data_IF_477070504991
#
_entry.id   IF_477070504991
#
_cell.length_a   1.000
_cell.length_b   1.000
_cell.length_c   1.000
_cell.angle_alpha   90.00
_cell.angle_beta   90.00
_cell.angle_gamma   90.00
#
_symmetry.space_group_name_H-M   'P 1'
#
loop_
_entity.id
_entity.type
_entity.pdbx_description
1 polymer ?
#
# COMPACT_ATOMS: atom_id res chain seq x y z
N UNK A 1 -26.69 34.94 74.38
CA UNK A 1 -27.18 34.59 72.74
C UNK A 1 -25.98 34.98 71.45
N UNK A 2 -25.49 35.99 71.89
CA UNK A 2 -23.86 37.06 70.81
C UNK A 2 -23.16 35.91 70.53
N UNK A 3 -22.53 34.96 71.58
CA UNK A 3 -21.10 34.35 71.57
C UNK A 3 -21.39 33.07 71.01
N UNK A 4 -22.79 32.53 71.28
CA UNK A 4 -23.19 31.38 70.45
C UNK A 4 -23.69 31.25 68.97
N UNK A 5 -23.64 32.53 68.35
CA UNK A 5 -23.92 33.23 67.68
C UNK A 5 -22.59 32.90 66.76
N UNK A 6 -21.54 33.73 67.03
CA UNK A 6 -20.50 33.86 66.50
C UNK A 6 -19.38 32.48 66.24
N UNK A 7 -19.74 31.69 67.36
CA UNK A 7 -19.01 29.72 67.26
C UNK A 7 -20.09 29.34 65.87
N UNK A 8 -21.40 29.38 66.19
CA UNK A 8 -21.76 28.73 64.65
C UNK A 8 -21.39 29.44 63.62
N UNK A 9 -21.14 30.83 63.22
CA UNK A 9 -20.91 31.56 62.32
C UNK A 9 -18.89 31.01 61.65
N UNK A 10 -18.21 30.56 62.79
CA UNK A 10 -16.88 29.75 62.80
C UNK A 10 -17.05 28.86 62.20
N UNK A 11 -17.90 27.51 62.55
CA UNK A 11 -17.65 26.65 62.59
C UNK A 11 -18.49 25.92 60.82
N UNK A 12 -19.33 27.45 60.49
CA UNK A 12 -20.08 27.22 59.02
C UNK A 12 -18.92 27.76 58.10
N UNK A 13 -18.12 28.52 58.63
CA UNK A 13 -17.36 29.23 57.99
C UNK A 13 -16.24 28.25 57.31
N UNK A 14 -15.96 27.51 58.78
CA UNK A 14 -14.78 26.43 58.69
C UNK A 14 -15.05 25.65 57.53
N UNK A 15 -16.27 25.11 57.82
CA UNK A 15 -17.02 24.14 56.61
C UNK A 15 -17.04 24.07 55.63
N UNK A 16 -17.42 25.72 54.88
CA UNK A 16 -16.98 26.46 53.73
C UNK A 16 -16.13 26.40 52.64
N UNK A 17 -15.39 26.81 53.67
CA UNK A 17 -13.57 26.35 53.37
C UNK A 17 -12.83 25.35 52.96
N UNK A 18 -13.14 24.33 53.47
CA UNK A 18 -13.20 22.75 53.76
C UNK A 18 -14.17 22.71 52.39
N UNK A 19 -15.47 22.87 51.86
CA UNK A 19 -15.68 22.08 50.92
C UNK A 19 -15.42 23.18 49.82
N UNK A 20 -14.95 24.05 49.37
CA UNK A 20 -14.22 25.08 48.46
C UNK A 20 -12.94 24.25 48.01
N UNK A 21 -12.11 23.93 49.22
CA UNK A 21 -10.71 23.29 48.88
C UNK A 21 -10.96 21.58 47.98
N UNK A 22 -12.07 20.79 48.52
CA UNK A 22 -12.75 19.84 48.00
C UNK A 22 -12.64 20.35 46.14
N UNK A 23 -14.02 21.12 46.13
CA UNK A 23 -13.73 21.60 45.09
C UNK A 23 -13.11 22.15 43.78
N UNK A 24 -12.10 22.51 44.89
CA UNK A 24 -11.11 22.88 43.61
C UNK A 24 -10.12 22.14 43.29
N UNK A 25 -9.89 21.16 44.35
CA UNK A 25 -9.22 19.80 44.24
C UNK A 25 -9.75 19.01 43.01
N UNK A 26 -11.11 18.98 43.47
CA UNK A 26 -11.49 17.85 42.22
C UNK A 26 -11.54 18.47 40.67
N UNK A 27 -11.77 19.87 40.60
CA UNK A 27 -11.51 20.53 39.21
C UNK A 27 -10.26 20.74 39.10
N UNK A 28 -8.98 20.99 40.04
CA UNK A 28 -7.65 20.54 39.47
C UNK A 28 -7.38 19.26 38.85
N UNK A 29 -7.79 18.14 39.61
CA UNK A 29 -7.86 16.79 38.71
C UNK A 29 -8.49 16.74 37.58
N UNK A 30 -9.55 16.55 37.42
CA UNK A 30 -10.65 16.85 36.39
C UNK A 30 -9.36 17.81 35.23
N UNK A 31 -8.62 19.08 35.52
CA UNK A 31 -8.17 19.30 34.38
C UNK A 31 -6.73 19.01 34.11
N UNK A 32 -6.32 18.09 34.97
CA UNK A 32 -4.98 17.26 35.17
C UNK A 32 -5.13 15.84 33.98
N UNK A 33 -6.18 15.17 34.62
CA UNK A 33 -7.04 14.00 33.58
C UNK A 33 -7.18 14.40 31.83
N UNK A 34 -7.81 15.74 31.63
CA UNK A 34 -8.46 16.27 30.28
C UNK A 34 -6.96 16.34 29.66
N UNK A 35 -5.78 17.20 30.29
CA UNK A 35 -4.92 17.30 29.69
C UNK A 35 -4.22 16.21 29.52
N UNK A 36 -4.14 15.08 29.88
CA UNK A 36 -3.52 13.96 29.79
C UNK A 36 -4.03 13.11 28.71
N UNK A 37 -5.36 13.19 28.89
CA UNK A 37 -5.96 12.59 27.65
C UNK A 37 -5.78 13.25 26.11
N UNK A 38 -5.95 14.72 26.13
CA UNK A 38 -5.75 15.39 25.23
C UNK A 38 -4.29 15.28 24.34
N UNK A 39 -3.22 14.94 25.20
CA UNK A 39 -1.97 14.25 25.37
C UNK A 39 -1.65 13.00 24.22
N UNK A 40 -2.61 12.02 25.37
CA UNK A 40 -2.83 10.62 24.53
C UNK A 40 -3.32 10.42 23.18
N UNK A 41 -4.30 11.59 23.11
CA UNK A 41 -4.75 11.60 21.64
C UNK A 41 -4.02 12.13 20.67
N UNK A 42 -2.97 13.14 20.99
CA UNK A 42 -2.33 13.64 20.12
C UNK A 42 -1.11 12.71 19.91
N UNK A 43 -0.61 11.84 20.91
CA UNK A 43 0.50 10.75 20.68
C UNK A 43 -0.05 9.86 19.75
N UNK A 44 -1.29 9.76 19.72
CA UNK A 44 -1.93 8.29 19.16
C UNK A 44 -1.92 8.62 17.54
N UNK A 45 -2.63 10.04 17.28
CA UNK A 45 -2.84 10.41 15.88
C UNK A 45 -1.40 11.01 15.43
N UNK A 46 -0.03 11.34 15.62
CA UNK A 46 1.09 11.34 15.48
C UNK A 46 1.62 9.52 15.01
N UNK A 47 1.22 8.95 16.38
CA UNK A 47 1.34 7.44 15.51
C UNK A 47 1.10 6.86 14.46
N UNK A 48 -0.17 7.14 14.39
CA UNK A 48 -1.33 6.68 13.02
C UNK A 48 -0.82 7.45 12.15
N UNK A 49 -0.26 8.48 11.88
CA UNK A 49 0.24 9.17 10.61
C UNK A 49 1.25 8.52 9.98
N UNK A 50 2.15 7.98 11.11
CA UNK A 50 3.57 7.81 10.81
C UNK A 50 3.31 6.10 10.55
N UNK A 51 2.06 5.36 10.66
CA UNK A 51 1.95 4.29 9.85
C UNK A 51 1.28 4.25 8.42
N UNK A 52 0.65 5.35 8.76
CA UNK A 52 0.06 5.50 7.54
C UNK A 52 1.31 5.93 6.00
N UNK A 53 2.41 6.54 6.58
CA UNK A 53 3.59 6.59 6.18
C UNK A 53 4.45 5.68 5.46
N UNK A 54 4.07 4.80 6.67
CA UNK A 54 4.73 3.22 6.96
C UNK A 54 3.94 2.62 5.21
N UNK A 55 2.89 2.14 5.25
CA UNK A 55 1.86 1.74 4.63
C UNK A 55 1.77 2.04 3.40
N UNK A 56 2.21 3.82 2.83
CA UNK A 56 1.89 4.27 1.39
C UNK A 56 3.16 3.64 1.28
N UNK A 57 4.68 3.72 1.95
CA UNK A 57 6.00 2.87 0.88
C UNK A 57 5.78 1.71 0.70
N UNK A 58 5.03 1.04 1.90
CA UNK A 58 5.05 -0.38 1.19
C UNK A 58 4.15 -0.85 0.24
N UNK A 59 3.17 -0.38 -0.30
CA UNK A 59 1.81 -0.14 -1.27
C UNK A 59 3.08 0.00 -2.72
N UNK A 60 3.65 1.58 -2.55
CA UNK A 60 4.52 1.67 -3.61
C UNK A 60 5.96 0.82 -3.92
N UNK A 61 5.95 -0.02 -3.17
CA UNK A 61 7.16 -1.26 -3.32
C UNK A 61 6.40 -2.16 -3.82
N UNK A 62 5.06 -2.74 -3.17
CA UNK A 62 4.47 -3.71 -4.13
C UNK A 62 4.08 -3.52 -5.44
N UNK A 63 3.69 -2.57 -5.38
CA UNK A 63 3.14 -1.67 -7.00
C UNK A 63 4.25 -1.91 -7.88
N UNK A 64 5.62 -1.19 -7.30
CA UNK A 64 6.96 -1.44 -8.24
C UNK A 64 7.06 -3.21 -8.62
N UNK A 65 6.99 -3.97 -7.69
CA UNK A 65 7.31 -5.44 -7.94
C UNK A 65 6.48 -6.36 -8.74
N UNK A 66 5.30 -5.66 -8.81
CA UNK A 66 4.40 -6.55 -9.16
C UNK A 66 4.72 -6.33 -10.88
N UNK A 67 5.48 -5.19 -11.37
CA UNK A 67 5.40 -5.16 -13.23
C UNK A 67 6.58 -6.38 -13.52
N UNK A 68 7.91 -6.53 -12.70
CA UNK A 68 9.08 -7.58 -12.80
C UNK A 68 7.87 -8.86 -13.10
N UNK A 69 7.57 -9.22 -11.80
CA UNK A 69 7.08 -10.45 -12.05
C UNK A 69 5.39 -10.59 -12.74
N UNK A 70 5.04 -9.71 -13.78
CA UNK A 70 4.00 -9.86 -14.53
C UNK A 70 5.06 -10.06 -15.54
N UNK A 71 5.99 -9.60 -15.88
CA UNK A 71 6.80 -9.98 -16.89
C UNK A 71 7.99 -11.26 -16.73
N UNK A 72 7.89 -11.68 -16.14
CA UNK A 72 8.47 -13.24 -16.23
C UNK A 72 7.28 -14.02 -16.65
N UNK A 73 6.39 -13.94 -16.98
CA UNK A 73 5.52 -14.72 -17.23
C UNK A 73 5.33 -14.16 -18.67
N UNK A 74 5.12 -13.12 -18.84
CA UNK A 74 4.98 -13.01 -20.40
C UNK A 74 6.21 -13.76 -21.08
N UNK A 75 7.73 -13.34 -20.78
CA UNK A 75 8.77 -13.48 -21.42
C UNK A 75 8.27 -15.19 -21.37
N UNK A 76 8.24 -16.11 -20.18
CA UNK A 76 7.88 -17.27 -20.39
C UNK A 76 6.85 -18.18 -21.44
N UNK A 77 5.68 -17.03 -21.86
CA UNK A 77 4.83 -17.53 -22.97
C UNK A 77 5.73 -17.09 -24.44
N UNK A 78 6.16 -15.99 -23.92
CA UNK A 78 6.98 -15.67 -25.60
C UNK A 78 8.27 -16.51 -25.86
N UNK A 79 8.94 -17.25 -25.06
CA UNK A 79 10.04 -18.34 -25.01
C UNK A 79 9.46 -19.25 -26.09
N UNK A 80 8.15 -20.09 -25.41
CA UNK A 80 7.48 -21.15 -25.80
C UNK A 80 6.71 -20.80 -27.30
N UNK A 81 6.18 -19.77 -27.16
CA UNK A 81 5.95 -18.94 -28.85
C UNK A 81 7.25 -19.31 -29.68
N UNK A 82 8.09 -18.79 -29.39
CA UNK A 82 9.07 -18.91 -30.31
C UNK A 82 10.15 -19.98 -30.96
N UNK A 83 10.03 -21.09 -29.63
CA UNK A 83 10.10 -22.22 -30.36
C UNK A 83 9.07 -22.93 -31.34
N UNK A 84 7.49 -22.92 -31.14
CA UNK A 84 7.20 -23.57 -32.08
C UNK A 84 7.23 -22.65 -33.05
N UNK A 85 7.36 -21.56 -33.62
CA UNK A 85 7.36 -20.78 -34.37
C UNK A 85 8.74 -20.77 -35.12
N UNK A 86 9.78 -21.12 -34.64
CA UNK A 86 11.31 -22.15 -34.74
C UNK A 86 10.75 -23.64 -35.35
N UNK A 87 10.15 -24.39 -34.71
CA UNK A 87 9.89 -25.58 -35.53
C UNK A 87 8.89 -25.41 -36.03
N UNK A 88 7.88 -24.53 -36.64
CA UNK A 88 7.57 -24.22 -37.72
C UNK A 88 8.18 -24.07 -38.77
N UNK A 89 8.98 -23.08 -38.90
CA UNK A 89 9.59 -23.12 -39.69
C UNK A 89 10.65 -23.61 -40.37
N UNK A 90 11.24 -25.00 -40.01
CA UNK A 90 11.72 -25.83 -40.16
C UNK A 90 11.05 -27.35 -40.28
N UNK A 91 9.90 -27.31 -39.74
CA UNK A 91 8.63 -28.75 -40.47
C UNK A 91 7.69 -28.22 -40.75
N UNK A 92 7.15 -27.53 -40.83
CA UNK A 92 5.58 -27.08 -41.09
C UNK A 92 6.19 -26.90 -42.82
N UNK A 93 6.02 -28.00 -43.73
CA UNK A 93 5.98 -27.69 -45.28
C UNK A 93 4.41 -27.94 -45.43
N UNK A 94 4.33 -27.00 -46.54
CA UNK A 94 3.07 -27.00 -47.52
C UNK A 94 2.73 -28.02 -47.76
N UNK A 95 1.75 -28.67 -47.94
CA UNK A 95 1.25 -30.30 -48.60
C UNK A 95 2.12 -29.80 -50.38
N UNK A 96 2.85 -30.81 -50.88
CA UNK A 96 3.26 -31.03 -52.43
C UNK A 96 2.13 -30.26 -53.65
N UNK A 97 2.26 -29.96 -54.08
CA UNK A 97 1.02 -29.48 -55.51
C UNK A 97 0.27 -28.55 -54.82
N UNK A 98 1.14 -27.17 -53.87
CA UNK A 98 0.43 -26.38 -53.17
C UNK A 98 1.06 -25.21 -54.31
N UNK A 99 0.00 -24.07 -54.58
CA UNK A 99 0.82 -22.69 -55.74
C UNK A 99 1.87 -22.49 -55.09
N UNK A 100 2.67 -21.73 -55.52
CA UNK A 100 4.13 -21.62 -55.35
C UNK A 100 3.69 -20.06 -54.38
N UNK A 101 3.14 -19.15 -54.84
CA UNK A 101 2.32 -17.97 -53.98
C UNK A 101 2.32 -18.37 -52.80
N UNK A 102 1.32 -19.49 -52.58
CA UNK A 102 1.00 -20.13 -50.88
C UNK A 102 1.95 -20.36 -49.94
N UNK A 103 3.06 -20.96 -50.92
CA UNK A 103 4.37 -21.66 -50.36
C UNK A 103 4.95 -20.27 -49.40
N UNK A 104 5.32 -19.01 -50.47
CA UNK A 104 6.12 -17.88 -50.15
C UNK A 104 5.13 -17.08 -48.95
N UNK A 105 4.01 -17.10 -49.15
CA UNK A 105 3.02 -16.20 -48.02
C UNK A 105 3.56 -17.12 -46.53
N UNK A 106 3.31 -18.62 -46.96
CA UNK A 106 3.46 -18.88 -45.55
C UNK A 106 4.61 -18.92 -45.17
N UNK A 107 5.55 -19.07 -45.75
CA UNK A 107 7.04 -18.98 -45.63
C UNK A 107 7.73 -17.19 -44.33
N UNK A 108 6.59 -16.12 -45.41
CA UNK A 108 6.82 -14.91 -45.01
C UNK A 108 5.94 -14.64 -43.50
N UNK A 109 4.60 -15.28 -43.21
CA UNK A 109 3.94 -15.57 -41.93
C UNK A 109 4.72 -15.95 -40.62
N UNK A 110 5.89 -16.79 -40.75
CA UNK A 110 5.98 -17.35 -40.14
C UNK A 110 7.29 -16.39 -39.73
N UNK A 111 8.50 -16.68 -40.73
CA UNK A 111 9.40 -15.38 -40.27
C UNK A 111 8.97 -13.89 -40.10
N UNK A 112 7.68 -13.36 -40.37
CA UNK A 112 7.41 -12.09 -39.30
C UNK A 112 6.85 -12.37 -38.22
N UNK A 113 6.33 -13.83 -37.87
CA UNK A 113 6.10 -14.12 -36.57
C UNK A 113 7.27 -14.45 -35.39
N UNK A 114 8.23 -14.71 -36.39
CA UNK A 114 9.68 -14.81 -35.21
C UNK A 114 10.53 -13.50 -35.35
N UNK A 115 10.41 -12.86 -36.00
CA UNK A 115 10.96 -11.44 -36.20
C UNK A 115 10.51 -10.90 -34.80
N UNK A 116 9.03 -10.78 -34.95
CA UNK A 116 7.85 -9.94 -33.84
C UNK A 116 8.54 -10.03 -32.29
N UNK A 117 7.93 -12.04 -32.46
CA UNK A 117 8.37 -12.28 -31.08
C UNK A 117 9.67 -12.43 -30.18
N UNK A 118 11.03 -12.30 -30.89
CA UNK A 118 12.06 -11.91 -30.50
C UNK A 118 12.32 -10.45 -30.38
N UNK A 119 11.38 -9.49 -31.36
CA UNK A 119 11.50 -7.97 -30.21
C UNK A 119 10.92 -7.90 -29.12
N UNK A 120 9.98 -8.77 -29.16
CA UNK A 120 8.70 -9.02 -27.98
C UNK A 120 9.97 -8.92 -26.72
N UNK A 121 10.60 -10.61 -27.16
CA UNK A 121 11.45 -11.20 -25.73
C UNK A 121 12.85 -9.91 -25.90
N UNK A 122 13.00 -9.06 -26.10
CA UNK A 122 14.08 -7.53 -26.69
C UNK A 122 13.79 -6.59 -25.41
N UNK A 123 12.45 -6.19 -26.30
CA UNK A 123 11.87 -5.42 -25.13
C UNK A 123 11.68 -5.89 -23.65
N UNK A 124 10.83 -7.10 -24.05
CA UNK A 124 10.75 -7.98 -22.52
C UNK A 124 12.23 -8.16 -21.67
N UNK A 125 13.38 -8.25 -22.06
CA UNK A 125 14.73 -8.37 -21.60
C UNK A 125 15.02 -6.86 -20.99
N UNK A 126 15.00 -5.60 -21.63
CA UNK A 126 15.03 -4.42 -21.22
C UNK A 126 14.31 -4.25 -20.68
N UNK A 127 12.61 -4.87 -20.07
CA UNK A 127 12.19 -3.85 -18.94
C UNK A 127 12.32 -4.74 -17.73
N UNK A 128 13.46 -5.51 -17.36
CA UNK A 128 13.88 -5.83 -16.18
C UNK A 128 15.33 -5.41 -15.71
N UNK A 129 15.47 -4.55 -16.51
CA UNK A 129 17.03 -3.76 -16.36
C UNK A 129 16.27 -2.15 -15.72
#
# INVERSE_FOLDING_TARGET
DASARTSILQEAATAATAALFDIFGYNRENFRYDREQRLLMELKLQEMRLKQVGLWREDVRDVMEFTPRKMEVYLLVIALELNATATALCKARVPPGSPSWLSSCHTLCICSALMYLTLALWFGLHAFV
#
